data_IF_446433261257
#
_entry.id   IF_446433261257
#
_cell.length_a   1.000
_cell.length_b   1.000
_cell.length_c   1.000
_cell.angle_alpha   90.00
_cell.angle_beta   90.00
_cell.angle_gamma   90.00
#
_symmetry.space_group_name_H-M   'P 1'
#
loop_
_entity.id
_entity.type
_entity.pdbx_description
1 polymer ?
#
# COMPACT_ATOMS: atom_id res chain seq x y z
N UNK A 1 -11.02 -12.50 -8.22
CA UNK A 1 -9.84 -13.24 -6.98
C UNK A 1 -8.74 -13.52 -7.54
N UNK A 2 -7.44 -12.68 -6.86
CA UNK A 2 -6.02 -12.90 -7.38
C UNK A 2 -5.53 -14.08 -6.99
N UNK A 3 -4.71 -14.83 -8.38
CA UNK A 3 -4.09 -15.97 -8.58
C UNK A 3 -3.15 -16.12 -7.62
N UNK A 4 -2.23 -14.83 -6.74
CA UNK A 4 -1.50 -15.10 -5.76
C UNK A 4 -1.12 -13.77 -4.97
N UNK A 5 -1.06 -14.01 -3.57
CA UNK A 5 -0.62 -12.55 -2.94
C UNK A 5 0.24 -12.58 -2.02
N UNK A 6 1.68 -11.77 -2.26
CA UNK A 6 2.60 -11.38 -1.26
C UNK A 6 2.00 -10.48 -0.45
N UNK A 7 2.32 -10.81 0.92
CA UNK A 7 1.55 -10.27 2.12
C UNK A 7 2.99 -9.62 2.60
N UNK A 8 3.74 -8.58 3.18
CA UNK A 8 4.41 -7.91 3.39
C UNK A 8 4.28 -6.96 4.68
N UNK A 9 5.08 -7.10 6.04
CA UNK A 9 5.32 -6.29 6.81
C UNK A 9 6.84 -6.31 7.57
N UNK A 10 6.96 -5.31 8.24
CA UNK A 10 8.55 -5.19 8.89
C UNK A 10 8.10 -5.64 9.95
N UNK A 11 7.12 -5.98 10.88
CA UNK A 11 6.44 -6.73 12.13
C UNK A 11 6.33 -8.75 11.67
N UNK A 12 8.09 -8.65 12.39
CA UNK A 12 7.95 -10.29 12.50
C UNK A 12 6.88 -10.76 13.12
N UNK A 13 6.15 -10.35 14.33
CA UNK A 13 4.76 -10.68 14.81
C UNK A 13 3.73 -10.87 13.89
N UNK A 14 3.80 -9.77 13.50
CA UNK A 14 2.49 -9.33 12.28
C UNK A 14 2.64 -10.52 11.39
N UNK A 15 3.63 -10.77 10.63
CA UNK A 15 3.75 -11.98 9.71
C UNK A 15 3.92 -13.43 9.99
N UNK A 16 3.86 -13.53 11.24
CA UNK A 16 3.43 -15.07 12.49
C UNK A 16 2.16 -15.00 12.52
N UNK A 17 1.47 -13.56 12.66
CA UNK A 17 -0.03 -13.42 12.86
C UNK A 17 -0.71 -14.06 11.65
N UNK A 18 -0.13 -13.62 10.39
CA UNK A 18 -1.01 -13.68 9.24
C UNK A 18 -1.09 -15.00 8.72
N UNK A 19 0.38 -15.63 8.98
CA UNK A 19 1.20 -16.94 8.55
C UNK A 19 -0.20 -18.06 9.19
N UNK A 20 -0.81 -17.99 10.93
CA UNK A 20 -1.29 -18.47 11.08
C UNK A 20 -2.85 -18.45 11.11
N UNK A 21 -3.21 -17.08 10.66
CA UNK A 21 -4.51 -16.98 10.05
C UNK A 21 -4.45 -17.45 8.31
N UNK A 22 -3.90 -17.71 7.55
CA UNK A 22 -4.00 -18.11 6.46
C UNK A 22 -3.95 -20.03 6.55
N UNK A 23 -3.61 -20.04 7.79
CA UNK A 23 -3.21 -21.58 7.85
C UNK A 23 -4.97 -22.25 8.27
N UNK A 24 -5.41 -21.34 9.03
CA UNK A 24 -6.73 -21.64 9.89
C UNK A 24 -7.32 -21.49 9.05
N UNK A 25 -7.65 -20.71 7.66
CA UNK A 25 -8.68 -20.31 7.01
C UNK A 25 -8.42 -21.20 5.59
N UNK A 26 -7.55 -21.98 5.53
CA UNK A 26 -6.65 -22.85 4.29
C UNK A 26 -6.60 -21.91 3.08
N UNK A 27 -6.03 -20.83 3.12
CA UNK A 27 -5.85 -20.40 1.97
C UNK A 27 -4.42 -20.39 1.45
N UNK A 28 -4.34 -20.78 0.15
CA UNK A 28 -2.87 -21.80 -0.22
C UNK A 28 -2.30 -20.60 -0.92
N UNK A 29 -2.75 -19.62 -1.43
CA UNK A 29 -2.40 -18.47 -2.86
C UNK A 29 -1.49 -17.51 -1.63
N UNK A 30 -1.60 -17.50 -0.50
CA UNK A 30 -0.95 -16.31 -0.23
C UNK A 30 0.64 -16.75 0.62
N UNK A 31 1.97 -15.90 0.03
CA UNK A 31 2.97 -15.96 0.63
C UNK A 31 3.48 -14.74 1.91
N UNK A 32 3.84 -14.78 2.96
CA UNK A 32 3.96 -14.03 3.57
C UNK A 32 5.86 -13.85 4.16
N UNK A 33 5.83 -12.17 3.39
CA UNK A 33 7.32 -12.10 3.67
C UNK A 33 7.58 -11.13 4.66
N UNK A 34 9.05 -11.20 5.52
CA UNK A 34 9.14 -9.70 6.08
C UNK A 34 9.87 -9.01 6.02
N UNK A 35 9.40 -7.68 5.26
CA UNK A 35 10.27 -6.89 4.30
C UNK A 35 10.09 -4.94 5.19
N UNK A 36 10.87 -4.53 4.67
CA UNK A 36 10.69 -3.04 4.94
C UNK A 36 9.80 -2.75 3.85
N UNK A 37 9.02 -1.68 3.75
CA UNK A 37 8.31 -1.21 2.77
C UNK A 37 9.07 -0.12 1.91
N UNK A 38 10.23 0.81 2.16
CA UNK A 38 10.84 1.62 1.76
C UNK A 38 11.84 0.71 1.34
N UNK A 39 11.96 -0.23 0.98
CA UNK A 39 13.13 -1.30 0.35
C UNK A 39 12.72 -2.38 0.47
N UNK A 40 11.91 -2.81 -1.06
CA UNK A 40 11.33 -4.13 -0.93
C UNK A 40 12.44 -5.04 -1.98
N UNK A 41 12.86 -5.96 -1.50
CA UNK A 41 13.48 -7.01 -2.51
C UNK A 41 12.83 -7.56 -3.60
N UNK A 42 12.24 -7.02 -4.83
CA UNK A 42 11.01 -7.30 -5.64
C UNK A 42 11.71 -6.58 -6.55
N UNK A 43 11.52 -7.49 -8.03
CA UNK A 43 11.60 -6.59 -9.16
C UNK A 43 10.75 -5.42 -9.75
N UNK A 44 10.90 -4.43 -10.36
CA UNK A 44 10.19 -3.91 -11.09
C UNK A 44 9.55 -4.51 -12.16
N UNK A 45 8.35 -3.58 -12.55
CA UNK A 45 6.99 -3.97 -13.33
C UNK A 45 7.28 -5.69 -12.69
N UNK A 46 6.49 -6.16 -11.39
CA UNK A 46 6.85 -7.73 -11.20
C UNK A 46 5.47 -7.72 -10.55
N UNK A 47 4.51 -6.89 -9.87
CA UNK A 47 3.17 -7.32 -9.86
C UNK A 47 1.51 -6.29 -10.61
N UNK A 48 0.61 -7.24 -10.58
CA UNK A 48 -0.54 -6.23 -11.40
C UNK A 48 -1.24 -5.31 -10.70
N UNK A 49 -0.99 -5.40 -8.90
CA UNK A 49 -1.76 -4.56 -8.05
C UNK A 49 -1.08 -4.48 -6.59
N UNK A 50 -0.61 -3.58 -6.58
CA UNK A 50 -0.48 -2.93 -5.19
C UNK A 50 -1.04 -1.96 -4.09
N UNK A 51 -1.60 -2.89 -3.12
CA UNK A 51 -2.52 -2.19 -2.00
C UNK A 51 -1.61 -2.09 -0.36
N UNK A 52 -1.61 -0.86 0.17
CA UNK A 52 -1.37 -0.75 1.57
C UNK A 52 -2.56 -0.14 1.77
N UNK A 53 -3.14 -0.71 3.00
CA UNK A 53 -3.90 -0.17 3.76
C UNK A 53 -3.46 0.11 5.37
N UNK A 54 -3.48 1.28 5.39
CA UNK A 54 -3.08 2.03 6.67
C UNK A 54 -1.77 1.88 6.73
N UNK A 55 -0.53 0.89 5.87
CA UNK A 55 0.80 0.63 6.18
C UNK A 55 1.54 1.90 5.62
N UNK A 56 1.08 2.36 4.54
CA UNK A 56 2.14 3.50 3.95
C UNK A 56 2.15 4.90 5.04
N UNK A 57 1.04 4.83 5.77
CA UNK A 57 1.11 5.97 6.47
C UNK A 57 1.65 6.06 7.67
N UNK A 58 2.26 4.89 7.93
CA UNK A 58 3.29 4.66 9.60
C UNK A 58 4.94 4.59 9.16
N UNK A 59 4.68 4.72 7.83
CA UNK A 59 6.19 4.57 7.58
C UNK A 59 7.13 5.55 7.70
N UNK A 60 8.09 5.74 8.20
CA UNK A 60 9.35 6.77 8.35
C UNK A 60 9.17 7.79 7.28
N UNK A 61 9.78 7.81 6.06
CA UNK A 61 9.97 8.01 4.94
C UNK A 61 8.23 7.63 3.99
N UNK A 62 7.59 7.94 3.98
CA UNK A 62 6.17 7.68 2.93
C UNK A 62 6.30 7.60 1.98
N UNK A 63 7.16 8.88 1.13
CA UNK A 63 7.49 8.99 -0.26
C UNK A 63 8.01 7.69 -0.68
N UNK A 64 9.22 7.21 -0.11
CA UNK A 64 10.00 6.06 -0.06
C UNK A 64 9.02 5.16 -0.31
N UNK A 65 8.25 4.76 0.73
CA UNK A 65 7.23 3.31 0.55
C UNK A 65 6.52 3.89 -0.81
N UNK A 66 5.93 4.77 -1.11
CA UNK A 66 4.71 4.71 -1.96
C UNK A 66 6.16 4.42 -3.55
N UNK A 67 7.20 5.37 -3.45
CA UNK A 67 7.54 5.63 -4.48
C UNK A 67 8.27 3.85 -4.83
N UNK A 68 8.71 3.09 -4.03
CA UNK A 68 8.90 1.68 -4.15
C UNK A 68 7.58 0.43 -4.25
N UNK A 69 6.31 0.62 -3.76
CA UNK A 69 5.19 0.55 -4.28
C UNK A 69 4.85 0.72 -5.59
N UNK A 70 5.39 2.19 -6.60
CA UNK A 70 5.11 2.42 -7.78
C UNK A 70 6.11 1.96 -8.86
N UNK A 71 7.40 1.60 -8.32
CA UNK A 71 8.41 0.72 -9.26
C UNK A 71 8.12 -0.36 -8.95
N UNK A 72 7.68 -1.21 -8.27
CA UNK A 72 7.85 -2.73 -8.50
C UNK A 72 5.70 -3.17 -8.86
N UNK A 73 5.00 -1.73 -9.01
CA UNK A 73 3.42 -2.39 -9.59
C UNK A 73 3.85 -2.08 -11.46
N UNK A 74 3.29 -2.89 -12.17
CA UNK A 74 3.38 -2.62 -13.41
C UNK A 74 2.98 -1.41 -13.78
N UNK A 75 3.51 -0.93 -15.27
CA UNK A 75 2.96 0.32 -15.62
C UNK A 75 1.71 0.09 -16.02
N UNK A 76 1.15 -0.63 -16.69
CA UNK A 76 -0.38 -0.68 -16.86
C UNK A 76 -1.40 -1.46 -15.30
N UNK A 77 -0.48 -1.71 -14.16
CA UNK A 77 -0.76 -2.18 -13.15
C UNK A 77 -1.50 -1.28 -12.22
N UNK A 78 -2.18 -1.36 -11.23
CA UNK A 78 -2.99 -0.51 -10.07
C UNK A 78 -2.43 -0.59 -8.99
N UNK A 79 -2.29 1.16 -8.31
CA UNK A 79 -1.34 1.04 -6.92
C UNK A 79 -3.21 1.97 -6.46
N UNK A 80 -2.95 1.24 -4.83
CA UNK A 80 -4.14 1.81 -3.96
C UNK A 80 -3.68 1.79 -2.78
N UNK A 81 -4.00 3.20 -2.04
CA UNK A 81 -3.31 3.85 -0.08
C UNK A 81 -4.67 3.66 0.20
N UNK A 82 -5.01 3.47 1.28
CA UNK A 82 -5.42 3.72 2.56
C UNK A 82 -4.92 4.51 3.72
N UNK A 83 -5.45 5.60 3.81
CA UNK A 83 -4.18 6.33 5.31
C UNK A 83 -6.12 7.01 5.56
N UNK A 84 -5.87 7.12 6.89
CA UNK A 84 -6.28 8.56 7.82
C UNK A 84 -6.30 9.76 7.21
N UNK A 85 -7.01 10.66 6.88
CA UNK A 85 -6.47 12.19 6.84
C UNK A 85 -6.41 12.72 7.61
N UNK A 86 -5.33 13.48 8.04
CA UNK A 86 -5.34 14.45 8.72
C UNK A 86 -6.64 14.92 9.65
N UNK A 87 -6.86 15.62 10.55
CA UNK A 87 -7.58 15.88 11.21
C UNK A 87 -7.65 17.86 10.48
N UNK A 88 -8.54 18.67 10.08
CA UNK A 88 -8.85 19.55 9.82
C UNK A 88 -8.20 21.00 10.24
N UNK A 89 -8.04 21.76 10.19
CA UNK A 89 -6.88 22.82 10.81
C UNK A 89 -8.37 22.96 11.46
N UNK A 90 -7.93 23.62 12.58
CA UNK A 90 -8.95 24.61 13.45
C UNK A 90 -9.84 25.31 12.99
N UNK A 91 -11.13 24.91 13.54
CA UNK A 91 -12.33 25.53 12.52
C UNK A 91 -12.72 25.67 11.95
N UNK A 92 -12.48 24.24 10.86
CA UNK A 92 -12.61 23.52 9.69
C UNK A 92 -13.59 22.57 10.22
N UNK A 93 -14.80 22.05 9.63
CA UNK A 93 -15.49 20.85 9.58
C UNK A 93 -14.98 19.98 8.52
N UNK A 94 -14.32 18.63 9.25
CA UNK A 94 -14.37 17.51 7.88
C UNK A 94 -15.33 17.29 7.74
N UNK A 95 -15.50 17.33 5.92
CA UNK A 95 -15.68 16.98 4.45
C UNK A 95 -15.52 15.86 4.40
N UNK A 96 -16.10 14.60 4.74
CA UNK A 96 -15.65 13.25 3.78
C UNK A 96 -14.20 12.33 4.21
N UNK A 97 -14.69 11.35 4.00
CA UNK A 97 -13.93 9.92 3.83
C UNK A 97 -12.95 10.43 2.04
N UNK A 98 -11.30 10.94 2.14
CA UNK A 98 -11.17 10.91 1.33
C UNK A 98 -10.63 9.46 0.39
N UNK A 99 -11.32 8.80 -0.42
CA UNK A 99 -10.76 7.35 -1.16
C UNK A 99 -9.60 8.30 -2.55
N UNK A 100 -8.32 8.16 -2.04
CA UNK A 100 -7.47 8.44 -3.14
C UNK A 100 -7.05 6.77 -3.93
N UNK A 101 -7.56 6.38 -5.00
CA UNK A 101 -7.47 5.59 -6.05
C UNK A 101 -6.81 5.97 -7.53
N UNK A 102 -5.82 5.89 -7.44
CA UNK A 102 -5.54 6.18 -8.56
C UNK A 102 -4.88 5.42 -9.68
N UNK A 103 -4.48 5.56 -11.21
CA UNK A 103 -4.34 4.45 -12.22
C UNK A 103 -2.88 4.92 -12.00
N UNK A 104 -2.24 3.45 -11.89
CA UNK A 104 -0.78 3.62 -12.01
C UNK A 104 -0.11 4.16 -13.52
N UNK A 105 -0.45 5.75 -13.54
CA UNK A 105 0.81 5.96 -14.58
C UNK A 105 2.30 6.59 -13.91
N UNK A 106 3.35 5.73 -14.28
CA UNK A 106 4.47 6.14 -13.64
C UNK A 106 5.01 7.49 -13.72
N UNK A 107 3.90 8.45 -14.56
CA UNK A 107 3.85 9.95 -14.38
C UNK A 107 3.53 10.18 -13.33
N UNK A 108 4.10 10.44 -12.05
CA UNK A 108 3.80 11.25 -10.75
C UNK A 108 3.84 12.41 -10.38
N UNK A 109 2.59 12.76 -11.00
CA UNK A 109 2.61 14.26 -10.75
C UNK A 109 3.23 14.93 -8.90
N UNK A 110 4.40 16.22 -9.32
CA UNK A 110 4.71 16.43 -8.61
C UNK A 110 4.10 17.40 -7.21
N UNK A 111 2.32 17.43 -7.07
CA UNK A 111 1.50 17.40 -6.45
C UNK A 111 0.46 16.15 -6.51
N UNK A 112 0.67 15.75 -5.44
CA UNK A 112 -0.60 15.56 -4.72
C UNK A 112 -1.45 16.35 -4.61
N UNK A 113 -2.38 16.28 -5.57
CA UNK A 113 -4.27 17.35 -4.96
C UNK A 113 -4.77 15.98 -4.24
N UNK A 114 -5.20 16.87 -3.00
CA UNK A 114 -5.98 16.51 -2.48
C UNK A 114 -7.35 16.85 -3.66
N UNK A 115 -8.00 15.96 -4.02
CA UNK A 115 -9.00 16.30 -4.88
C UNK A 115 -10.07 16.88 -3.99
N UNK A 116 -10.29 18.32 -4.57
CA UNK A 116 -11.58 18.65 -4.34
C UNK A 116 -11.05 19.86 -5.27
N UNK A 117 -12.15 19.74 -6.62
CA UNK A 117 -12.80 20.52 -7.02
C UNK A 117 -14.28 21.03 -6.60
#
# INVERSE_FOLDING_TARGET
MAREVLAIDFSSAMCGALRERVAANGVANVTVREMDAQELDLPDDHVDVALSSFGAMICPDRTRAIAEMARFTRSSGRLAVSCWQAPPAPGRRSSRRTRCSARCSKSFPSRWSNASR
#
